data_IF_246109442100
#
_entry.id   IF_246109442100
#
_cell.length_a   1.000
_cell.length_b   1.000
_cell.length_c   1.000
_cell.angle_alpha   90.00
_cell.angle_beta   90.00
_cell.angle_gamma   90.00
#
_symmetry.space_group_name_H-M   'P 1'
#
loop_
_entity.id
_entity.type
_entity.pdbx_description
1 polymer ?
#
# COMPACT_ATOMS: atom_id res chain seq x y z
N UNK A 1 8.24 -10.99 -30.49
CA UNK A 1 7.54 -10.54 -29.37
C UNK A 1 7.96 -9.93 -28.38
N UNK A 2 8.19 -9.00 -28.28
CA UNK A 2 8.68 -7.95 -26.65
C UNK A 2 8.07 -8.39 -25.16
N UNK A 3 8.71 -9.45 -24.65
CA UNK A 3 7.92 -9.92 -23.30
C UNK A 3 7.34 -8.71 -22.31
N UNK A 4 6.25 -8.60 -22.68
CA UNK A 4 5.84 -7.43 -20.81
C UNK A 4 6.59 -7.08 -20.11
N UNK A 5 6.80 -5.78 -19.78
CA UNK A 5 8.13 -5.65 -19.11
C UNK A 5 6.99 -5.71 -17.37
N UNK A 6 7.46 -6.52 -16.65
CA UNK A 6 7.00 -6.55 -15.44
C UNK A 6 6.89 -5.19 -14.60
N UNK A 7 6.12 -4.94 -13.68
CA UNK A 7 5.94 -3.28 -13.85
C UNK A 7 6.37 -3.24 -12.03
N UNK A 8 6.02 -4.75 -11.64
CA UNK A 8 6.72 -4.45 -9.66
C UNK A 8 7.56 -6.46 -9.35
N UNK A 9 8.38 -6.30 -8.70
CA UNK A 9 8.51 -7.78 -8.45
C UNK A 9 8.01 -8.49 -7.68
N UNK A 10 7.47 -9.44 -8.12
CA UNK A 10 6.80 -10.39 -7.58
C UNK A 10 7.19 -10.62 -6.30
N UNK A 11 5.80 -11.07 -4.93
CA UNK A 11 6.31 -11.24 -3.71
C UNK A 11 6.52 -12.90 -3.14
N UNK A 12 7.37 -13.02 -2.66
CA UNK A 12 7.86 -14.39 -2.06
C UNK A 12 7.65 -14.51 -0.26
N UNK A 13 7.53 -15.65 0.34
CA UNK A 13 7.44 -15.87 1.42
C UNK A 13 8.95 -15.13 2.36
N UNK A 14 8.47 -14.15 3.25
CA UNK A 14 9.37 -13.74 4.36
C UNK A 14 9.44 -12.23 3.72
N UNK A 15 9.45 -11.56 2.39
CA UNK A 15 9.50 -10.29 1.95
C UNK A 15 8.07 -9.35 2.94
N UNK A 16 9.36 -8.23 2.67
CA UNK A 16 8.90 -6.74 3.95
C UNK A 16 7.88 -5.88 3.01
N UNK A 17 6.95 -6.43 4.09
CA UNK A 17 6.17 -5.00 3.66
C UNK A 17 5.75 -3.79 4.53
N UNK A 18 6.19 -2.47 3.60
CA UNK A 18 6.28 -1.10 4.25
C UNK A 18 5.11 -0.88 4.79
N UNK A 19 4.45 -0.84 5.69
CA UNK A 19 2.59 -0.07 6.04
C UNK A 19 2.76 1.56 6.48
N UNK A 20 2.35 2.23 5.63
CA UNK A 20 2.18 3.73 6.14
C UNK A 20 0.60 3.78 5.99
N UNK A 21 0.43 5.51 6.73
CA UNK A 21 -0.66 6.27 7.42
C UNK A 21 -1.30 7.54 6.36
N UNK A 22 -0.55 7.44 5.46
CA UNK A 22 -0.64 8.54 4.50
C UNK A 22 -2.02 9.76 5.05
N UNK A 23 -2.75 9.06 5.28
CA UNK A 23 -4.54 9.49 5.07
C UNK A 23 -4.73 9.63 6.71
N UNK A 24 -6.24 9.08 7.22
CA UNK A 24 -6.25 9.02 8.01
C UNK A 24 -5.62 7.73 9.10
N UNK A 25 -6.16 8.05 10.46
CA UNK A 25 -5.98 7.22 11.00
C UNK A 25 -6.79 6.06 11.68
N UNK A 26 -6.24 5.04 12.36
CA UNK A 26 -7.02 3.90 12.43
C UNK A 26 -6.67 3.33 13.95
N UNK A 27 -8.18 2.62 13.95
CA UNK A 27 -8.25 1.54 15.96
C UNK A 27 -6.65 0.76 15.76
N UNK A 28 -6.33 0.83 17.00
CA UNK A 28 -5.15 0.14 17.75
C UNK A 28 -5.77 -1.83 17.35
N UNK A 29 -6.72 -2.03 17.08
CA UNK A 29 -7.38 -2.91 17.13
C UNK A 29 -7.82 -3.74 15.84
N UNK A 30 -7.79 -2.46 14.81
CA UNK A 30 -7.80 -2.78 13.68
C UNK A 30 -6.31 -2.52 12.73
N UNK A 31 -5.79 -1.96 13.19
CA UNK A 31 -4.21 -1.93 12.64
C UNK A 31 -3.24 -3.31 13.37
N UNK A 32 -3.52 -4.01 14.43
CA UNK A 32 -3.06 -5.56 14.91
C UNK A 32 -4.00 -6.08 14.15
N UNK A 33 -5.05 -5.83 13.54
CA UNK A 33 -5.94 -6.79 12.57
C UNK A 33 -4.78 -7.15 10.84
N UNK A 34 -4.70 -5.73 10.60
CA UNK A 34 -3.80 -5.46 9.44
C UNK A 34 -2.92 -5.91 9.11
N UNK A 35 -1.77 -5.49 10.50
CA UNK A 35 -0.76 -6.61 10.81
C UNK A 35 -0.55 -7.92 10.72
N UNK A 36 -1.55 -8.60 11.51
CA UNK A 36 -1.78 -9.77 11.20
C UNK A 36 -2.10 -10.58 9.68
N UNK A 37 -3.30 -9.63 9.39
CA UNK A 37 -2.97 -10.48 8.12
C UNK A 37 -1.93 -10.44 7.06
N UNK A 38 -0.91 -9.70 6.69
CA UNK A 38 -0.12 -9.28 6.59
C UNK A 38 1.45 -10.74 6.73
N UNK A 39 1.15 -11.35 8.05
CA UNK A 39 1.65 -12.18 8.32
C UNK A 39 1.33 -13.24 8.09
N UNK A 40 -0.45 -13.52 8.18
CA UNK A 40 -0.81 -14.34 7.48
C UNK A 40 -0.83 -14.67 5.78
N UNK A 41 -0.27 -14.02 5.43
CA UNK A 41 0.11 -14.11 3.82
C UNK A 41 1.67 -14.54 3.85
N UNK A 42 2.35 -14.56 4.63
CA UNK A 42 3.56 -15.31 4.82
C UNK A 42 4.70 -14.28 4.56
N UNK A 43 4.44 -13.23 4.76
CA UNK A 43 4.88 -11.62 4.81
C UNK A 43 5.38 -11.28 6.08
N UNK A 44 6.76 -9.78 6.00
CA UNK A 44 7.04 -9.45 7.13
C UNK A 44 6.12 -8.07 7.17
N UNK A 45 5.53 -7.43 7.83
CA UNK A 45 4.95 -6.03 8.22
C UNK A 45 5.98 -5.67 8.55
N UNK A 46 5.95 -4.12 8.19
CA UNK A 46 6.86 -3.08 8.95
C UNK A 46 6.19 -1.83 9.13
N UNK A 47 5.96 -1.37 10.38
CA UNK A 47 5.29 -0.49 10.32
C UNK A 47 5.81 0.71 11.03
N UNK A 48 5.79 2.15 11.17
CA UNK A 48 6.71 3.18 12.29
C UNK A 48 6.24 2.54 13.24
N UNK A 49 6.76 2.85 14.82
CA UNK A 49 6.35 2.60 15.72
C UNK A 49 5.51 3.77 16.53
N UNK A 50 5.38 4.89 15.98
CA UNK A 50 4.70 6.17 16.19
C UNK A 50 3.97 6.56 15.26
N UNK A 51 3.35 5.30 14.05
CA UNK A 51 2.40 5.60 12.97
C UNK A 51 1.46 6.29 13.22
N UNK A 52 1.29 6.30 14.59
CA UNK A 52 -0.57 7.36 15.25
C UNK A 52 -0.16 8.25 16.24
N UNK A 53 -0.21 9.11 16.00
CA UNK A 53 -0.26 10.68 16.48
C UNK A 53 -1.54 11.40 17.13
N UNK A 54 -1.44 12.51 17.76
CA UNK A 54 -2.65 12.95 18.53
C UNK A 54 -3.26 13.90 17.66
N UNK A 55 -2.92 13.97 16.27
CA UNK A 55 -3.86 14.55 15.02
C UNK A 55 -5.29 13.89 15.10
N UNK A 56 -6.09 14.75 15.17
CA UNK A 56 -7.78 14.31 15.41
C UNK A 56 -8.26 13.70 14.10
N UNK A 57 -7.98 14.54 13.02
CA UNK A 57 -8.10 13.74 11.30
C UNK A 57 -7.31 12.79 10.75
N UNK A 58 -6.05 12.99 10.93
CA UNK A 58 -5.07 12.41 10.40
C UNK A 58 -4.31 11.00 11.17
N UNK A 59 -3.52 10.58 10.84
CA UNK A 59 -2.84 9.12 11.38
C UNK A 59 -1.99 9.81 12.22
N UNK A 60 -1.02 10.77 11.89
CA UNK A 60 -0.60 12.09 12.62
C UNK A 60 0.02 13.08 11.58
N UNK A 61 0.81 13.97 12.68
CA UNK A 61 1.12 14.91 11.35
C UNK A 61 1.64 15.31 10.09
N UNK A 62 1.27 16.25 9.33
CA UNK A 62 1.60 15.95 7.75
C UNK A 62 3.48 15.81 7.72
N UNK A 63 4.36 16.14 8.97
CA UNK A 63 5.76 15.74 9.07
C UNK A 63 5.89 14.27 9.18
N UNK A 64 5.31 13.41 10.14
CA UNK A 64 5.43 12.01 10.26
C UNK A 64 5.30 11.46 9.45
N UNK A 65 3.79 11.83 8.66
CA UNK A 65 3.34 11.09 7.83
C UNK A 65 4.15 11.31 6.22
N UNK A 66 4.62 12.23 6.00
CA UNK A 66 5.36 12.42 4.84
C UNK A 66 6.86 11.25 4.99
N UNK A 67 6.92 11.85 6.65
CA UNK A 67 8.61 11.08 6.83
C UNK A 67 8.52 9.52 7.16
N UNK A 68 6.93 8.88 7.15
CA UNK A 68 6.97 7.83 7.15
C UNK A 68 6.74 7.18 5.28
N UNK A 69 5.97 7.67 5.10
CA UNK A 69 5.82 7.52 3.19
C UNK A 69 7.18 7.39 2.69
N UNK A 70 8.29 9.07 3.01
CA UNK A 70 9.52 8.99 2.27
C UNK A 70 10.55 7.86 2.58
N UNK A 71 10.75 7.18 4.45
CA UNK A 71 11.27 6.14 4.33
C UNK A 71 10.85 4.81 3.79
N UNK A 72 9.12 4.51 3.63
CA UNK A 72 8.71 3.60 3.00
C UNK A 72 9.07 3.67 1.58
N UNK A 73 9.23 4.31 0.77
CA UNK A 73 9.74 5.02 -0.51
C UNK A 73 11.17 4.62 -0.96
N UNK A 74 11.65 5.21 -0.02
CA UNK A 74 13.38 4.87 -0.33
C UNK A 74 13.88 3.49 0.36
N UNK A 75 13.09 2.77 1.65
CA UNK A 75 13.64 1.25 1.79
C UNK A 75 14.55 0.84 0.26
N UNK A 76 15.08 0.32 0.50
CA UNK A 76 15.74 -1.28 -0.65
C UNK A 76 15.34 -2.46 -0.35
N UNK A 77 14.50 -2.80 0.81
CA UNK A 77 14.47 -4.17 1.52
C UNK A 77 13.24 -4.55 1.48
N UNK A 78 12.12 -3.75 1.46
CA UNK A 78 10.68 -4.03 1.24
C UNK A 78 10.56 -4.06 -0.47
N UNK A 79 9.27 -4.83 -0.32
CA UNK A 79 9.11 -5.10 -1.93
C UNK A 79 7.36 -4.17 -2.36
N UNK A 80 6.87 -4.21 -1.14
CA UNK A 80 5.71 -3.26 -1.19
C UNK A 80 5.37 -2.21 -0.26
N UNK A 81 4.84 -1.00 -0.73
CA UNK A 81 4.25 -0.24 0.18
C UNK A 81 2.70 -0.38 0.04
N UNK A 82 2.53 -0.70 1.30
CA UNK A 82 0.65 -0.51 1.39
C UNK A 82 0.41 0.34 2.14
N UNK A 83 -0.92 1.31 1.94
CA UNK A 83 -1.36 2.27 3.08
C UNK A 83 -2.38 1.30 3.65
N UNK A 84 -2.66 1.72 5.07
CA UNK A 84 -3.50 1.16 5.70
C UNK A 84 -4.52 1.37 5.56
N UNK A 85 -4.68 2.52 5.35
CA UNK A 85 -6.62 3.59 5.33
C UNK A 85 -6.27 4.63 4.71
N UNK A 86 -7.29 4.76 3.66
CA UNK A 86 -7.89 5.89 3.32
C UNK A 86 -8.36 7.37 4.51
N UNK A 87 -9.44 7.77 3.93
CA UNK A 87 -9.92 9.13 4.41
C UNK A 87 -9.68 10.34 3.89
N UNK A 88 -8.91 11.10 4.83
CA UNK A 88 -8.49 12.70 4.25
C UNK A 88 -6.74 12.69 4.88
N UNK A 89 -6.22 13.38 4.06
CA UNK A 89 -5.32 14.10 4.10
C UNK A 89 -4.06 13.91 3.21
N UNK A 90 -3.80 12.77 2.90
CA UNK A 90 -2.63 12.13 1.96
C UNK A 90 -2.55 13.37 0.60
N UNK A 91 -2.84 14.27 0.41
CA UNK A 91 -2.65 15.41 -0.56
C UNK A 91 -1.87 16.57 -0.38
N UNK A 92 -2.32 16.37 0.79
CA UNK A 92 -1.15 17.74 2.51
C UNK A 92 -0.22 17.03 1.82
N UNK A 93 0.30 16.05 1.65
CA UNK A 93 1.61 15.12 1.66
C UNK A 93 3.02 15.40 0.20
N UNK A 94 1.82 16.29 -1.01
CA UNK A 94 2.53 15.75 -1.78
C UNK A 94 3.44 17.00 -2.88
N UNK A 95 3.06 18.49 -1.69
CA UNK A 95 4.10 19.43 -1.97
C UNK A 95 5.83 19.22 -1.18
N UNK A 96 5.55 18.24 -0.01
CA UNK A 96 7.19 17.62 0.82
C UNK A 96 7.08 16.75 -0.75
N UNK A 97 6.42 15.82 -0.97
CA UNK A 97 6.87 14.40 -2.09
C UNK A 97 7.37 15.30 -3.67
N UNK A 98 6.92 16.10 -4.08
CA UNK A 98 7.55 16.73 -4.70
C UNK A 98 8.80 17.39 -5.31
N UNK A 99 9.11 17.73 -3.98
CA UNK A 99 10.58 18.29 -3.78
C UNK A 99 11.69 16.89 -3.82
N UNK A 100 11.11 15.61 -3.50
CA UNK A 100 12.00 14.65 -3.53
C UNK A 100 12.42 13.91 -4.85
N UNK A 101 13.52 13.49 -5.04
CA UNK A 101 13.65 12.92 -6.95
C UNK A 101 13.26 11.25 -6.67
N UNK A 102 13.00 10.56 -7.54
CA UNK A 102 12.88 9.16 -7.44
C UNK A 102 13.87 8.28 -7.09
N UNK A 103 13.44 7.20 -5.95
CA UNK A 103 14.06 6.37 -5.97
C UNK A 103 14.65 5.33 -6.89
N UNK A 104 15.68 5.05 -7.56
CA UNK A 104 16.43 3.72 -7.97
C UNK A 104 15.67 3.02 -8.31
N UNK A 105 15.54 2.23 -6.67
CA UNK A 105 14.99 0.93 -6.41
C UNK A 105 13.17 1.20 -6.25
N UNK A 106 12.21 0.74 -7.51
CA UNK A 106 10.80 1.32 -7.34
C UNK A 106 10.42 -0.08 -6.68
N UNK A 107 8.64 -0.05 -6.03
CA UNK A 107 8.42 -1.31 -5.40
C UNK A 107 6.68 -1.08 -5.44
N UNK A 108 6.06 -1.85 -5.58
CA UNK A 108 4.59 -1.74 -5.65
C UNK A 108 3.89 -0.36 -4.25
N UNK A 109 2.99 0.48 -4.77
CA UNK A 109 2.45 0.89 -3.85
C UNK A 109 1.05 0.38 -4.07
N UNK A 110 0.34 0.36 -2.81
CA UNK A 110 -1.12 0.18 -2.57
C UNK A 110 -2.25 0.47 -1.81
N UNK A 111 -3.24 0.78 -2.75
CA UNK A 111 -4.01 1.77 -1.89
C UNK A 111 -5.36 2.04 -2.73
N UNK A 112 -6.09 2.54 -2.59
CA UNK A 112 -7.10 3.58 -2.97
C UNK A 112 -7.86 4.96 -2.03
N UNK A 113 -8.85 5.34 -2.62
CA UNK A 113 -9.74 6.51 -2.20
C UNK A 113 -8.84 7.69 -2.20
N UNK A 114 -8.56 8.03 -1.06
CA UNK A 114 -7.59 9.73 -0.31
C UNK A 114 -6.40 9.64 -0.72
N UNK A 115 -5.95 8.11 -1.13
CA UNK A 115 -4.57 7.82 -1.52
C UNK A 115 -4.32 8.14 -3.52
N UNK A 116 -5.52 8.40 -3.85
CA UNK A 116 -5.12 8.56 -5.31
C UNK A 116 -4.54 9.37 -5.64
N UNK A 117 -3.79 10.64 -5.09
CA UNK A 117 -3.45 11.76 -5.66
C UNK A 117 -2.07 11.44 -5.35
N UNK A 118 -1.24 10.23 -4.75
CA UNK A 118 -0.21 9.79 -4.76
C UNK A 118 -0.13 8.85 -5.44
N UNK A 119 -1.23 7.85 -5.90
CA UNK A 119 -0.82 7.22 -6.99
C UNK A 119 -0.76 7.96 -7.71
N UNK A 120 -1.58 8.95 -8.28
CA UNK A 120 -1.01 9.53 -9.93
C UNK A 120 -0.09 10.29 -9.52
N UNK A 121 0.77 11.03 -8.65
CA UNK A 121 2.04 11.57 -8.36
C UNK A 121 2.89 10.70 -8.73
N UNK A 122 2.87 9.27 -7.99
CA UNK A 122 3.73 8.18 -7.68
C UNK A 122 3.94 7.71 -9.44
N UNK A 123 2.53 7.22 -10.14
CA UNK A 123 2.89 7.04 -11.43
C UNK A 123 3.26 8.34 -12.68
N UNK A 124 2.55 9.25 -12.82
CA UNK A 124 2.78 10.06 -13.98
C UNK A 124 3.84 10.58 -13.91
N UNK A 125 4.66 11.02 -12.51
CA UNK A 125 5.96 12.02 -12.41
C UNK A 125 7.42 11.06 -12.31
N UNK A 126 6.90 9.73 -11.78
CA UNK A 126 8.29 9.09 -11.20
C UNK A 126 8.39 7.74 -12.01
N UNK A 127 7.08 7.94 -12.46
CA UNK A 127 6.92 6.29 -13.27
C UNK A 127 7.00 4.92 -12.75
N UNK A 128 6.15 5.21 -10.92
CA UNK A 128 6.36 4.28 -10.39
C UNK A 128 5.53 3.35 -10.65
N UNK A 129 5.37 2.26 -10.12
CA UNK A 129 4.10 1.23 -10.00
C UNK A 129 3.17 1.23 -9.23
N UNK A 130 2.02 1.18 -9.47
CA UNK A 130 0.81 1.29 -8.48
C UNK A 130 -0.47 0.67 -8.72
N UNK A 131 -0.77 -0.18 -7.58
CA UNK A 131 -2.16 -0.68 -7.64
C UNK A 131 -3.11 -0.04 -7.07
N UNK A 132 -4.06 0.41 -7.65
CA UNK A 132 -5.31 0.71 -7.30
C UNK A 132 -6.05 -0.18 -6.65
N UNK A 133 -5.62 -0.38 -4.83
CA UNK A 133 -6.46 -1.77 -4.59
C UNK A 133 -7.09 -1.42 -2.85
N UNK A 134 -7.69 -2.48 -2.61
CA UNK A 134 -8.00 -2.54 -1.08
C UNK A 134 -7.05 -2.32 0.18
N UNK A 135 -7.28 -1.36 1.10
CA UNK A 135 -6.66 -0.36 2.04
C UNK A 135 -6.30 -1.98 2.90
N UNK A 136 -5.04 -1.90 3.90
CA UNK A 136 -4.84 -2.86 4.31
C UNK A 136 -5.75 -3.45 5.83
N UNK A 137 -6.42 -2.14 6.48
CA UNK A 137 -7.33 -2.41 7.42
C UNK A 137 -8.56 -3.07 6.77
N UNK A 138 -9.14 -3.05 6.24
CA UNK A 138 -10.30 -3.58 5.29
C UNK A 138 -9.92 -4.79 5.43
N UNK A 139 -9.18 -5.55 5.04
CA UNK A 139 -8.14 -6.95 4.68
C UNK A 139 -8.26 -7.22 5.93
N UNK A 140 -7.55 -6.28 7.06
CA UNK A 140 -7.33 -7.09 8.78
C UNK A 140 -9.08 -7.28 8.92
N UNK A 141 -9.94 -6.33 9.00
CA UNK A 141 -11.52 -6.25 9.27
C UNK A 141 -11.94 -7.77 8.40
N UNK A 142 -11.61 -8.52 7.82
CA UNK A 142 -12.25 -9.77 6.92
C UNK A 142 -13.40 -8.93 6.34
N UNK A 143 -13.65 -7.61 5.87
CA UNK A 143 -14.89 -7.17 5.20
C UNK A 143 -14.77 -7.15 3.42
N UNK A 144 -13.70 -7.56 3.41
CA UNK A 144 -13.41 -8.46 1.79
C UNK A 144 -13.95 -9.95 1.44
N UNK A 145 -14.61 -9.60 0.47
CA UNK A 145 -14.81 -11.26 0.46
C UNK A 145 -13.31 -12.55 0.19
N UNK A 146 -13.53 -13.47 0.37
CA UNK A 146 -12.80 -14.62 0.52
C UNK A 146 -12.05 -14.79 -1.00
N UNK A 147 -13.35 -14.67 -2.00
CA UNK A 147 -12.41 -15.37 -3.39
C UNK A 147 -11.85 -14.27 -4.00
N UNK A 148 -12.29 -12.59 -3.71
CA UNK A 148 -11.44 -11.23 -4.33
C UNK A 148 -10.08 -11.43 -3.24
N UNK A 149 -10.35 -11.63 -2.03
CA UNK A 149 -8.65 -11.71 -1.56
C UNK A 149 -7.95 -12.91 -2.13
N UNK A 150 -8.12 -14.15 -2.49
CA UNK A 150 -7.59 -15.07 -2.53
C UNK A 150 -6.70 -14.17 -3.97
N UNK A 151 -7.94 -13.85 -5.34
CA UNK A 151 -7.23 -13.66 -6.76
C UNK A 151 -6.42 -12.62 -6.59
N UNK A 152 -6.82 -11.45 -5.49
CA UNK A 152 -5.24 -10.39 -5.38
C UNK A 152 -4.33 -10.87 -4.79
N UNK A 153 -4.20 -11.97 -3.76
CA UNK A 153 -3.07 -11.92 -3.29
C UNK A 153 -2.37 -13.38 -4.18
N UNK A 154 -3.10 -14.16 -5.10
CA UNK A 154 -2.60 -14.60 -6.33
C UNK A 154 -1.86 -13.70 -7.64
N UNK A 155 -2.49 -12.53 -7.73
CA UNK A 155 -1.88 -11.45 -8.59
C UNK A 155 -0.51 -11.09 -8.03
N UNK A 156 -0.51 -10.44 -6.54
CA UNK A 156 0.63 -9.79 -5.82
C UNK A 156 2.06 -11.31 -6.04
N UNK A 157 1.53 -12.08 -6.06
CA UNK A 157 2.51 -13.19 -5.86
C UNK A 157 2.47 -13.80 -7.41
N UNK A 158 2.24 -13.30 -8.28
CA UNK A 158 2.38 -13.63 -9.77
C UNK A 158 2.14 -15.21 -10.07
N UNK A 159 0.91 -15.67 -8.98
CA UNK A 159 0.88 -17.24 -9.11
C UNK A 159 -0.01 -17.43 -10.66
N UNK A 160 -0.58 -16.13 -10.89
CA UNK A 160 -2.13 -15.94 -12.15
C UNK A 160 -1.41 -14.83 -12.69
N UNK A 161 -1.73 -14.44 -13.91
CA UNK A 161 -1.44 -12.97 -14.79
C UNK A 161 -2.82 -12.60 -15.12
N UNK A 162 -3.99 -13.39 -14.98
CA UNK A 162 -5.28 -12.89 -15.16
C UNK A 162 -6.18 -13.36 -14.70
N UNK A 163 -7.43 -12.80 -14.11
CA UNK A 163 -8.89 -13.46 -13.61
C UNK A 163 -9.64 -13.14 -14.12
N UNK A 164 -10.39 -13.99 -14.84
CA UNK A 164 -12.14 -14.00 -15.48
C UNK A 164 -12.57 -14.04 -14.91
N UNK A 165 -14.07 -13.30 -14.49
CA UNK A 165 -14.97 -13.03 -14.17
C UNK A 165 -16.39 -13.59 -15.01
N UNK A 166 -16.73 -14.35 -15.14
CA UNK A 166 -18.05 -15.20 -15.70
C UNK A 166 -18.87 -14.96 -14.86
N UNK A 167 -20.34 -14.31 -15.49
CA UNK A 167 -21.94 -14.35 -15.28
C UNK A 167 -21.62 -13.66 -13.87
N UNK A 168 -21.21 -12.10 -14.11
CA UNK A 168 -21.75 -10.93 -13.16
C UNK A 168 -23.03 -10.52 -13.32
N UNK A 169 -23.92 -10.82 -12.37
CA UNK A 169 -25.14 -9.77 -12.23
C UNK A 169 -25.39 -8.83 -11.97
N UNK A 170 -25.46 -7.45 -12.21
CA UNK A 170 -25.70 -6.26 -11.94
C UNK A 170 -26.04 -6.07 -10.68
#
# INVERSE_FOLDING_TARGET
MSGKKKLWQALEPGDIVDIVAPASSSTGKDFQNALRFVHKMGLVPRAPKNIFGKDLLCANTDHWRYQHLKKALYARDSKVIWSLRGGYGSLRLLPALAKLKAPLQQKLFIGYSDTTGIHHFLNSIWNWPTLHATMLEELGRGEAGRREINDFIQILFNLTDSLVYEELEP
#
